data_IF_704285246875
#
_entry.id   IF_704285246875
#
_cell.length_a   1.000
_cell.length_b   1.000
_cell.length_c   1.000
_cell.angle_alpha   90.00
_cell.angle_beta   90.00
_cell.angle_gamma   90.00
#
_symmetry.space_group_name_H-M   'P 1'
#
loop_
_entity.id
_entity.type
_entity.pdbx_description
1 polymer ?
#
# COMPACT_ATOMS: atom_id res chain seq x y z
N UNK A 1 -7.88 14.55 -27.29
CA UNK A 1 -8.46 13.08 -26.86
C UNK A 1 -7.80 12.68 -26.20
N UNK A 2 -8.00 13.37 -24.68
CA UNK A 2 -8.06 12.86 -23.79
C UNK A 2 -6.63 11.62 -23.00
N UNK A 3 -6.64 11.79 -21.69
CA UNK A 3 -7.09 13.27 -20.91
C UNK A 3 -7.30 12.13 -19.64
N UNK A 4 -6.63 11.29 -18.86
CA UNK A 4 -6.56 10.95 -17.19
C UNK A 4 -8.12 10.61 -16.48
N UNK A 5 -8.44 9.68 -16.14
CA UNK A 5 -8.87 9.52 -14.91
C UNK A 5 -8.68 8.33 -14.86
N UNK A 6 -7.93 7.81 -13.55
CA UNK A 6 -7.64 7.01 -12.65
C UNK A 6 -7.32 7.88 -11.02
N UNK A 7 -8.39 8.14 -10.29
CA UNK A 7 -8.69 7.75 -8.75
C UNK A 7 -10.04 7.73 -8.34
N UNK A 8 -10.30 6.46 -8.15
CA UNK A 8 -11.52 5.67 -7.37
C UNK A 8 -11.93 4.47 -6.40
N UNK A 9 -10.15 3.76 -6.72
CA UNK A 9 -10.70 2.61 -6.09
C UNK A 9 -9.70 1.96 -4.78
N UNK A 10 -8.46 3.06 -4.79
CA UNK A 10 -7.68 2.75 -3.44
C UNK A 10 -8.15 3.65 -2.42
N UNK A 11 -9.38 4.35 -3.00
CA UNK A 11 -10.57 5.27 -1.95
C UNK A 11 -11.38 3.64 -1.01
N UNK A 12 -11.48 3.09 -2.03
CA UNK A 12 -12.33 1.82 -1.35
C UNK A 12 -11.60 1.02 -0.60
N UNK A 13 -10.32 0.30 -0.93
CA UNK A 13 -9.52 -0.07 0.01
C UNK A 13 -9.53 0.27 1.39
N UNK A 14 -9.07 1.78 1.26
CA UNK A 14 -9.03 2.52 2.14
C UNK A 14 -9.95 2.51 3.09
N UNK A 15 -11.37 3.10 2.34
CA UNK A 15 -12.94 3.07 2.83
C UNK A 15 -13.23 2.03 3.72
N UNK A 16 -12.82 0.55 3.01
CA UNK A 16 -13.12 -0.10 4.33
C UNK A 16 -12.32 -0.41 5.45
N UNK A 17 -11.09 0.18 5.00
CA UNK A 17 -10.71 0.58 6.61
C UNK A 17 -10.52 1.64 7.66
N UNK A 18 -11.37 2.45 6.56
CA UNK A 18 -11.96 3.94 7.46
C UNK A 18 -13.14 3.89 7.83
N UNK A 19 -14.02 3.17 6.93
CA UNK A 19 -15.96 2.93 7.72
C UNK A 19 -15.87 1.81 8.84
N UNK A 20 -14.75 1.61 9.65
CA UNK A 20 -14.82 0.34 10.64
C UNK A 20 -14.18 1.22 12.27
N UNK A 21 -13.87 2.13 12.23
CA UNK A 21 -14.12 3.31 13.44
C UNK A 21 -15.32 3.54 13.61
N UNK A 22 -15.88 3.06 14.95
CA UNK A 22 -16.89 3.44 15.40
C UNK A 22 -16.92 5.00 15.69
N UNK A 23 -17.30 5.63 15.22
CA UNK A 23 -17.64 6.80 15.47
C UNK A 23 -18.38 7.51 17.18
N UNK A 24 -17.57 7.29 18.23
CA UNK A 24 -18.75 7.83 19.02
C UNK A 24 -17.78 8.97 19.66
N UNK A 25 -18.66 10.35 19.46
CA UNK A 25 -18.26 11.65 20.19
C UNK A 25 -18.83 12.58 18.36
N UNK A 26 -20.21 12.61 18.64
CA UNK A 26 -20.75 13.72 18.18
C UNK A 26 -19.83 14.95 17.64
N UNK A 27 -19.24 15.83 16.54
CA UNK A 27 -19.21 17.13 16.68
C UNK A 27 -19.50 17.39 15.56
N UNK A 28 -20.61 18.45 15.13
CA UNK A 28 -21.44 18.76 14.01
C UNK A 28 -20.08 20.08 13.60
N UNK A 29 -19.21 19.56 12.31
CA UNK A 29 -18.66 20.89 11.88
C UNK A 29 -18.97 20.48 10.21
N UNK A 30 -20.32 20.93 10.15
CA UNK A 30 -20.83 21.85 8.45
C UNK A 30 -21.24 23.07 9.34
N UNK A 31 -20.30 23.89 9.82
CA UNK A 31 -20.66 25.73 9.71
C UNK A 31 -19.34 26.50 9.05
N UNK A 32 -19.58 27.16 7.80
CA UNK A 32 -18.75 28.27 7.59
C UNK A 32 -17.63 28.27 7.55
N UNK A 33 -17.21 28.28 5.86
CA UNK A 33 -15.74 29.20 5.50
C UNK A 33 -16.86 29.80 4.36
N UNK A 34 -17.17 31.11 4.84
CA UNK A 34 -17.57 31.88 4.00
C UNK A 34 -16.88 32.06 2.47
N UNK A 35 -16.98 32.45 1.43
CA UNK A 35 -16.48 32.63 0.09
C UNK A 35 -17.46 32.80 -0.49
N UNK A 36 -17.06 34.49 -0.94
CA UNK A 36 -17.90 35.30 -1.62
C UNK A 36 -17.21 35.96 -2.82
N UNK A 37 -18.14 35.29 -4.18
CA UNK A 37 -17.29 36.48 -4.76
C UNK A 37 -18.66 37.26 -5.35
N UNK A 38 -18.68 38.70 -5.71
CA UNK A 38 -19.63 39.12 -6.30
C UNK A 38 -19.33 39.36 -7.68
N UNK A 39 -20.33 39.80 -8.36
CA UNK A 39 -20.42 39.42 -10.19
C UNK A 39 -19.72 40.14 -11.05
N UNK A 40 -19.51 39.50 -12.20
CA UNK A 40 -19.87 40.90 -13.45
C UNK A 40 -19.60 40.08 -14.71
N UNK A 41 -20.95 39.26 -15.08
CA UNK A 41 -21.64 39.40 -16.76
C UNK A 41 -20.33 38.84 -17.65
N UNK A 42 -20.99 38.03 -18.59
CA UNK A 42 -20.19 37.52 -19.78
C UNK A 42 -21.80 36.30 -20.42
N UNK A 43 -21.93 36.89 -21.25
CA UNK A 43 -23.19 36.23 -22.31
C UNK A 43 -22.79 35.03 -23.31
N UNK A 44 -23.49 34.09 -23.29
CA UNK A 44 -23.59 32.68 -24.19
C UNK A 44 -24.71 32.97 -25.00
N UNK A 45 -23.41 32.43 -26.09
CA UNK A 45 -24.34 31.63 -27.24
C UNK A 45 -24.12 30.57 -27.93
N UNK A 46 -25.70 29.69 -27.56
CA UNK A 46 -25.94 28.56 -28.02
C UNK A 46 -26.17 28.08 -29.24
N UNK A 47 -25.34 27.12 -29.81
CA UNK A 47 -25.97 26.39 -31.02
C UNK A 47 -25.23 24.76 -30.54
N UNK A 48 -26.45 24.05 -31.13
CA UNK A 48 -27.27 23.61 -31.98
C UNK A 48 -26.90 22.35 -32.47
N UNK A 49 -27.51 21.09 -31.99
CA UNK A 49 -27.68 20.00 -32.13
C UNK A 49 -28.29 19.16 -33.32
N UNK A 50 -27.58 19.15 -34.55
CA UNK A 50 -28.85 18.84 -35.66
C UNK A 50 -28.41 17.22 -36.21
N UNK A 51 -29.71 16.50 -36.37
CA UNK A 51 -29.65 14.78 -36.51
C UNK A 51 -29.22 15.05 -38.59
N UNK A 52 -28.38 14.11 -38.53
CA UNK A 52 -28.91 13.01 -40.18
C UNK A 52 -28.82 11.46 -39.92
N UNK A 53 -29.83 11.28 -40.61
CA UNK A 53 -30.24 9.82 -40.62
C UNK A 53 -29.88 9.63 -42.11
N UNK A 54 -29.69 8.69 -42.53
CA UNK A 54 -29.64 7.64 -43.87
C UNK A 54 -29.55 7.81 -45.14
N UNK A 55 -28.76 7.13 -45.73
CA UNK A 55 -28.97 6.36 -47.08
C UNK A 55 -28.53 5.38 -47.54
N UNK A 56 -29.46 4.68 -47.32
CA UNK A 56 -28.92 3.15 -48.16
C UNK A 56 -29.22 3.31 -49.82
N UNK A 57 -27.88 2.14 -50.24
CA UNK A 57 -28.26 1.50 -51.57
C UNK A 57 -27.02 0.27 -51.79
N UNK A 58 -27.14 -0.85 -51.94
CA UNK A 58 -26.44 -1.70 -52.89
C UNK A 58 -25.13 -2.01 -52.99
N UNK A 59 -24.87 -3.32 -53.02
CA UNK A 59 -24.13 -4.18 -53.49
C UNK A 59 -24.56 -5.16 -55.00
N UNK A 60 -23.61 -5.39 -55.51
CA UNK A 60 -22.23 -6.13 -56.48
C UNK A 60 -22.58 -6.18 -58.22
N UNK A 61 -20.77 -6.08 -58.74
CA UNK A 61 -20.21 -7.55 -58.25
C UNK A 61 -18.73 -7.27 -58.70
N UNK A 62 -18.17 -8.43 -58.48
CA UNK A 62 -16.95 -9.00 -58.46
C UNK A 62 -15.23 -8.33 -58.91
N UNK A 63 -14.49 -8.11 -58.12
CA UNK A 63 -13.09 -8.27 -58.43
C UNK A 63 -12.08 -8.86 -57.98
N UNK A 64 -10.67 -9.50 -58.40
CA UNK A 64 -9.31 -10.88 -57.73
C UNK A 64 -9.07 -10.50 -57.01
N UNK A 65 -8.21 -11.46 -56.06
CA UNK A 65 -7.90 -11.54 -54.86
C UNK A 65 -6.25 -11.46 -55.45
N UNK A 66 -5.71 -10.08 -54.52
CA UNK A 66 -4.54 -9.78 -54.19
C UNK A 66 -4.15 -10.60 -52.50
N UNK A 67 -4.20 -11.43 -52.85
CA UNK A 67 -4.13 -12.71 -51.66
C UNK A 67 -2.25 -12.79 -50.99
N UNK A 68 -1.71 -12.31 -51.53
CA UNK A 68 0.15 -12.70 -51.39
C UNK A 68 0.56 -11.82 -50.79
N UNK A 69 0.74 -10.77 -50.89
CA UNK A 69 1.59 -9.50 -50.71
C UNK A 69 1.11 -8.83 -49.10
N UNK A 70 -0.05 -9.62 -48.97
CA UNK A 70 -0.79 -8.90 -47.52
C UNK A 70 0.33 -9.80 -46.65
N UNK A 71 -0.08 -11.24 -46.93
CA UNK A 71 0.52 -12.21 -45.90
C UNK A 71 2.25 -12.00 -45.52
N UNK A 72 2.34 -11.69 -46.83
CA UNK A 72 4.11 -11.59 -46.24
C UNK A 72 4.39 -10.18 -45.51
N UNK A 73 4.51 -9.07 -45.36
CA UNK A 73 4.04 -8.20 -44.96
C UNK A 73 2.99 -8.33 -42.93
N UNK A 74 2.40 -9.41 -43.41
CA UNK A 74 2.02 -9.77 -42.02
C UNK A 74 2.71 -10.61 -41.12
N UNK A 75 3.65 -11.66 -42.20
CA UNK A 75 4.44 -12.89 -41.54
C UNK A 75 5.69 -11.95 -40.70
N UNK A 76 6.15 -11.04 -41.77
CA UNK A 76 7.66 -9.79 -41.70
C UNK A 76 7.41 -9.19 -40.18
N UNK A 77 6.18 -8.30 -39.83
CA UNK A 77 6.05 -7.98 -38.33
C UNK A 77 5.28 -8.70 -37.69
N UNK A 78 5.03 -9.45 -37.18
CA UNK A 78 4.97 -10.75 -36.43
C UNK A 78 5.88 -11.50 -35.76
N UNK A 79 7.02 -11.74 -36.98
CA UNK A 79 8.47 -12.36 -36.55
C UNK A 79 9.17 -10.82 -36.28
N UNK A 80 9.03 -10.11 -36.60
CA UNK A 80 9.66 -9.30 -35.79
C UNK A 80 9.18 -8.46 -34.25
N UNK A 81 7.95 -8.58 -34.22
CA UNK A 81 7.44 -8.53 -32.88
C UNK A 81 7.84 -9.59 -32.21
N UNK A 82 7.32 -10.87 -32.23
CA UNK A 82 7.80 -12.09 -31.75
C UNK A 82 9.29 -12.29 -31.06
N UNK A 83 10.64 -11.46 -32.37
CA UNK A 83 11.94 -11.55 -31.72
C UNK A 83 11.93 -9.99 -30.76
N UNK A 84 11.31 -9.17 -31.25
CA UNK A 84 11.29 -8.40 -29.74
C UNK A 84 10.58 -8.45 -28.69
N UNK A 85 10.15 -9.34 -28.38
CA UNK A 85 9.76 -9.52 -27.27
C UNK A 85 10.32 -10.88 -26.44
N UNK A 86 11.27 -11.73 -27.31
CA UNK A 86 12.14 -12.73 -26.70
C UNK A 86 13.33 -11.79 -26.72
N UNK A 87 14.03 -10.41 -26.78
CA UNK A 87 15.22 -9.57 -26.53
C UNK A 87 15.05 -8.81 -25.81
N UNK A 88 13.51 -8.12 -25.57
CA UNK A 88 13.13 -7.14 -24.69
C UNK A 88 11.36 -7.30 -24.52
N UNK A 89 11.77 -8.34 -23.22
CA UNK A 89 9.67 -8.59 -22.81
C UNK A 89 9.20 -7.02 -22.85
N UNK A 90 8.23 -7.01 -23.52
CA UNK A 90 7.74 -5.50 -22.89
C UNK A 90 6.94 -5.83 -21.87
N UNK A 91 7.75 -5.30 -20.37
CA UNK A 91 6.82 -5.14 -19.02
C UNK A 91 5.89 -4.00 -19.50
N UNK A 92 4.21 -4.73 -19.61
CA UNK A 92 3.06 -4.10 -19.53
C UNK A 92 2.06 -4.40 -18.74
N UNK A 93 2.48 -4.92 -17.54
CA UNK A 93 1.26 -5.80 -16.56
C UNK A 93 1.45 -5.29 -15.28
N UNK A 94 0.20 -5.76 -15.12
CA UNK A 94 0.25 -5.64 -13.28
C UNK A 94 1.36 -6.32 -12.50
N UNK A 95 1.91 -6.01 -11.40
CA UNK A 95 3.43 -6.44 -11.09
C UNK A 95 2.59 -7.81 -10.22
N UNK A 96 1.49 -8.00 -10.19
CA UNK A 96 1.09 -8.92 -9.45
C UNK A 96 0.54 -10.17 -9.74
N UNK A 97 -0.50 -9.96 -10.96
CA UNK A 97 -1.19 -10.49 -11.79
C UNK A 97 -0.81 -10.70 -13.27
N UNK A 98 0.16 -10.22 -13.74
CA UNK A 98 0.71 -9.86 -15.44
C UNK A 98 -0.54 -9.22 -16.30
N UNK A 99 -1.69 -9.37 -15.46
CA UNK A 99 -2.84 -8.74 -16.42
C UNK A 99 -2.37 -7.14 -17.17
N UNK A 100 -2.83 -6.76 -18.44
CA UNK A 100 -2.36 -5.73 -19.24
C UNK A 100 -2.50 -4.34 -18.10
N UNK A 101 -1.48 -3.51 -18.08
CA UNK A 101 -1.42 -2.60 -17.08
C UNK A 101 0.02 -2.03 -17.32
N UNK A 102 0.48 -1.36 -16.14
CA UNK A 102 1.29 -0.74 -15.39
C UNK A 102 2.58 -1.56 -14.66
N UNK A 103 3.92 -1.92 -14.94
CA UNK A 103 4.72 -2.47 -13.62
C UNK A 103 4.19 -1.97 -12.09
N UNK A 104 4.28 -0.26 -12.64
CA UNK A 104 4.07 0.41 -11.28
C UNK A 104 2.97 0.62 -10.55
N UNK A 105 1.74 0.29 -11.10
CA UNK A 105 0.61 0.03 -10.06
C UNK A 105 -0.23 -1.22 -10.35
N UNK A 106 -0.72 -1.48 -9.02
CA UNK A 106 -1.59 -2.92 -8.89
C UNK A 106 -2.85 -2.66 -9.77
N UNK A 107 -3.38 -3.55 -10.36
CA UNK A 107 -4.54 -3.13 -11.38
C UNK A 107 -5.31 -3.51 -9.94
N UNK A 108 -6.75 -2.99 -10.73
CA UNK A 108 -7.77 -2.48 -9.63
C UNK A 108 -8.52 -4.30 -8.96
N UNK A 109 -8.17 -5.74 -10.15
CA UNK A 109 -8.98 -6.67 -9.82
C UNK A 109 -8.34 -7.08 -8.71
N UNK A 110 -6.53 -7.25 -8.47
CA UNK A 110 -5.63 -7.60 -7.65
C UNK A 110 -6.07 -6.72 -6.10
N UNK A 111 -6.65 -5.37 -5.86
CA UNK A 111 -7.12 -4.48 -5.16
C UNK A 111 -8.27 -5.41 -4.64
N UNK A 112 -9.25 -5.34 -5.61
CA UNK A 112 -10.27 -6.37 -5.17
C UNK A 112 -10.22 -7.32 -4.25
N UNK A 113 -9.42 -8.69 -4.93
CA UNK A 113 -8.88 -9.88 -4.30
C UNK A 113 -8.30 -9.62 -2.98
N UNK A 114 -7.69 -8.53 -2.82
CA UNK A 114 -6.89 -8.05 -1.64
C UNK A 114 -8.20 -7.16 -0.74
N UNK A 115 -9.15 -6.92 -1.17
CA UNK A 115 -9.90 -6.40 -0.22
C UNK A 115 -11.41 -7.48 0.33
N UNK A 116 -11.64 -8.20 -0.63
CA UNK A 116 -12.20 -9.81 0.13
C UNK A 116 -11.42 -10.11 0.85
N UNK A 117 -10.27 -10.29 1.43
CA UNK A 117 -9.74 -10.95 2.25
C UNK A 117 -10.38 -10.87 3.57
N UNK A 118 -10.64 -9.64 3.80
CA UNK A 118 -11.17 -8.60 4.93
C UNK A 118 -12.53 -8.79 5.34
N UNK A 119 -13.42 -9.44 4.10
CA UNK A 119 -14.55 -9.87 4.24
C UNK A 119 -14.86 -10.36 5.60
N UNK A 120 -16.20 -10.32 6.48
CA UNK A 120 -16.08 -10.67 7.42
C UNK A 120 -15.31 -10.34 8.79
N UNK A 121 -14.12 -9.69 8.14
CA UNK A 121 -13.23 -9.31 9.49
C UNK A 121 -13.39 -7.57 9.86
N UNK A 122 -13.18 -7.46 10.79
CA UNK A 122 -12.86 -5.84 11.64
C UNK A 122 -11.36 -5.84 11.63
N UNK A 123 -10.63 -4.46 11.84
CA UNK A 123 -9.22 -4.27 11.72
C UNK A 123 -9.67 -3.83 13.36
N UNK A 124 -8.59 -4.32 14.33
CA UNK A 124 -8.18 -3.92 15.84
C UNK A 124 -8.18 -2.40 15.84
N UNK A 125 -8.78 -1.71 16.41
CA UNK A 125 -9.00 -0.15 16.86
C UNK A 125 -7.29 0.37 16.89
N UNK A 126 -6.45 -0.50 17.85
CA UNK A 126 -5.47 -0.75 18.03
C UNK A 126 -4.31 -0.87 17.15
N UNK A 127 -3.97 -2.22 17.01
CA UNK A 127 -3.04 -2.91 16.26
C UNK A 127 -3.37 -3.48 15.00
N UNK A 128 -4.45 -2.85 14.23
CA UNK A 128 -5.15 -3.07 13.17
C UNK A 128 -4.81 -4.65 12.73
N UNK A 129 -4.88 -5.68 13.68
CA UNK A 129 -4.94 -7.07 12.94
C UNK A 129 -6.67 -7.24 12.69
N UNK A 130 -6.55 -8.12 11.83
CA UNK A 130 -8.01 -8.70 11.59
C UNK A 130 -8.65 -9.32 12.44
N UNK A 131 -9.95 -9.01 13.01
CA UNK A 131 -11.07 -10.27 13.67
C UNK A 131 -12.07 -10.07 13.19
N UNK A 132 -13.03 -11.30 13.90
CA UNK A 132 -13.79 -11.60 13.10
C UNK A 132 -15.15 -10.16 13.69
N UNK A 133 -16.41 -9.81 12.82
CA UNK A 133 -16.87 -9.08 14.11
C UNK A 133 -17.81 -9.29 14.86
N UNK A 134 -17.50 -8.81 16.25
CA UNK A 134 -18.05 -9.08 16.73
C UNK A 134 -18.73 -7.79 18.17
N UNK A 135 -20.39 -7.92 18.69
CA UNK A 135 -20.90 -6.86 19.25
C UNK A 135 -20.10 -6.01 20.02
N UNK A 136 -19.68 -4.68 19.42
CA UNK A 136 -19.50 -3.81 20.57
C UNK A 136 -17.95 -3.79 21.13
N UNK A 137 -17.22 -4.72 20.48
CA UNK A 137 -15.77 -4.76 20.49
C UNK A 137 -15.07 -4.28 19.40
N UNK A 138 -14.20 -3.65 19.70
CA UNK A 138 -13.02 -3.04 18.41
C UNK A 138 -12.16 -3.12 18.87
N UNK A 139 -10.96 -3.39 19.80
CA UNK A 139 -9.72 -3.99 20.18
C UNK A 139 -9.86 -4.97 20.57
N UNK A 140 -8.61 -5.87 19.60
CA UNK A 140 -9.10 -7.27 20.61
C UNK A 140 -7.95 -7.57 21.43
N UNK A 141 -8.47 -8.99 22.24
CA UNK A 141 -8.22 -9.17 23.58
C UNK A 141 -6.37 -8.99 23.76
N UNK A 142 -5.54 -8.97 23.06
CA UNK A 142 -3.96 -8.75 23.34
C UNK A 142 -4.09 -7.28 23.30
N UNK A 143 -4.81 -6.31 22.68
CA UNK A 143 -4.09 -4.96 23.03
C UNK A 143 -4.97 -4.95 24.22
N UNK A 144 -6.04 -5.33 24.56
CA UNK A 144 -6.76 -4.83 25.54
C UNK A 144 -5.59 -5.12 27.03
N UNK A 145 -4.96 -6.43 27.00
CA UNK A 145 -4.09 -7.15 28.22
C UNK A 145 -2.93 -6.32 28.16
N UNK A 146 -2.72 -6.17 27.14
CA UNK A 146 -1.10 -5.61 26.59
C UNK A 146 -1.13 -4.04 25.86
N UNK A 147 -1.47 -2.82 26.47
CA UNK A 147 -1.30 -2.08 25.31
C UNK A 147 -0.16 -1.87 24.07
N UNK A 148 -0.11 -1.75 23.36
CA UNK A 148 1.10 -1.46 22.78
C UNK A 148 1.70 -0.41 22.82
N UNK A 149 2.97 -0.36 22.81
CA UNK A 149 3.49 1.01 22.76
C UNK A 149 3.54 1.90 21.45
N UNK A 150 2.44 2.29 21.33
CA UNK A 150 2.90 3.21 19.84
C UNK A 150 0.96 3.42 19.92
N UNK A 151 0.50 4.52 19.44
CA UNK A 151 -0.30 5.25 19.20
C UNK A 151 -1.54 4.09 18.61
N UNK A 152 -1.05 3.51 17.26
CA UNK A 152 -2.33 3.11 16.52
C UNK A 152 -1.19 2.64 15.19
N UNK A 153 -1.78 1.25 15.00
CA UNK A 153 -0.98 0.61 13.49
C UNK A 153 -2.33 0.55 12.43
N UNK A 154 -1.83 0.67 11.27
CA UNK A 154 -3.20 0.41 10.33
C UNK A 154 -1.77 -0.68 9.74
N UNK A 155 -2.68 -1.56 8.69
CA UNK A 155 -2.61 -2.33 7.75
C UNK A 155 -2.96 -2.20 6.71
N UNK A 156 -2.87 -2.73 5.16
CA UNK A 156 -3.79 -2.47 4.20
C UNK A 156 -4.88 -3.44 3.60
N UNK A 157 -4.16 -5.02 4.17
CA UNK A 157 -5.23 -5.92 4.02
C UNK A 157 -4.50 -7.31 4.86
N UNK A 158 -5.26 -8.28 4.85
CA UNK A 158 -4.89 -9.51 5.59
C UNK A 158 -4.01 -9.92 5.08
N UNK A 159 -2.48 -10.60 5.81
CA UNK A 159 -1.46 -11.31 5.18
C UNK A 159 -2.28 -12.61 4.60
N UNK A 160 -2.61 -12.85 3.58
CA UNK A 160 -3.38 -14.35 3.12
C UNK A 160 -3.47 -14.40 1.25
N UNK A 161 -3.46 -15.28 0.69
CA UNK A 161 -3.63 -14.93 -0.70
C UNK A 161 -2.77 -14.33 -1.33
N UNK A 162 -2.76 -13.63 -2.82
CA UNK A 162 -2.13 -12.89 -3.39
C UNK A 162 -0.91 -11.96 -3.11
N UNK A 163 -1.73 -11.75 -1.96
CA UNK A 163 -0.92 -10.40 -1.20
C UNK A 163 0.43 -11.23 -0.52
N UNK A 164 0.36 -11.87 0.40
CA UNK A 164 1.06 -13.06 0.82
C UNK A 164 1.80 -13.35 0.35
N UNK A 165 1.43 -14.42 -1.15
CA UNK A 165 2.56 -14.16 -2.54
C UNK A 165 3.43 -13.35 -2.81
N UNK A 166 3.04 -11.71 -2.82
CA UNK A 166 3.38 -10.38 -3.63
C UNK A 166 4.72 -10.15 -2.42
N UNK A 167 4.33 -10.38 -1.38
CA UNK A 167 5.17 -10.08 -0.20
C UNK A 167 6.29 -10.84 -0.07
N UNK A 168 5.89 -12.14 0.26
CA UNK A 168 6.72 -13.62 -0.49
C UNK A 168 8.46 -13.16 -1.18
N UNK A 169 7.85 -12.93 -2.41
CA UNK A 169 8.30 -12.74 -4.13
C UNK A 169 9.46 -11.27 -3.10
N UNK A 170 8.70 -10.21 -3.15
CA UNK A 170 9.19 -9.37 -2.66
C UNK A 170 10.33 -9.57 -1.73
N UNK A 171 10.26 -10.16 -0.36
CA UNK A 171 11.31 -10.88 0.05
C UNK A 171 12.78 -11.38 -0.25
N UNK A 172 12.06 -12.67 -1.24
CA UNK A 172 12.70 -13.72 -1.06
C UNK A 172 13.38 -14.25 -2.33
N UNK A 173 12.44 -13.50 -3.48
CA UNK A 173 13.08 -13.75 -4.82
C UNK A 173 13.48 -11.91 -5.74
N UNK A 174 14.15 -11.20 -5.10
CA UNK A 174 14.51 -10.01 -5.31
C UNK A 174 13.58 -9.00 -5.93
N UNK A 175 12.44 -9.04 -6.37
CA UNK A 175 11.73 -8.51 -7.12
C UNK A 175 11.46 -6.94 -6.13
N UNK A 176 12.32 -6.29 -6.29
CA UNK A 176 12.29 -4.80 -5.81
C UNK A 176 11.58 -3.48 -6.63
N UNK A 177 11.04 -3.90 -8.09
CA UNK A 177 10.02 -3.30 -8.95
C UNK A 177 8.66 -3.25 -8.03
N UNK A 178 8.48 -4.13 -7.14
CA UNK A 178 7.47 -4.26 -5.43
C UNK A 178 7.19 -2.90 -5.25
N UNK A 179 8.79 -2.52 -4.79
CA UNK A 179 8.77 -1.52 -4.06
C UNK A 179 7.89 -0.11 -4.17
N UNK A 180 7.59 0.46 -5.53
CA UNK A 180 6.72 1.18 -5.80
C UNK A 180 5.04 0.82 -5.09
N UNK A 181 4.46 0.60 -6.03
CA UNK A 181 3.42 -0.44 -6.08
C UNK A 181 2.93 -0.63 -5.16
N UNK A 182 4.02 -1.68 -3.84
CA UNK A 182 3.35 -1.61 -2.20
C UNK A 182 3.51 -0.19 -1.30
N UNK A 183 4.33 0.34 -1.84
CA UNK A 183 4.65 1.67 -1.01
C UNK A 183 3.42 3.18 -1.13
N UNK A 184 2.71 3.07 -2.74
CA UNK A 184 1.91 3.35 -2.85
C UNK A 184 0.91 3.16 -2.00
N UNK A 185 0.45 1.91 -1.82
CA UNK A 185 -0.42 1.51 -0.85
C UNK A 185 -0.64 2.30 0.62
N UNK A 186 0.80 1.84 1.13
CA UNK A 186 0.98 2.72 2.82
C UNK A 186 1.04 4.08 2.42
N UNK A 187 1.16 4.54 1.18
CA UNK A 187 1.68 6.08 1.31
C UNK A 187 0.14 6.35 1.92
N UNK A 188 -1.23 5.78 0.68
CA UNK A 188 -2.38 6.56 1.03
C UNK A 188 -3.17 5.96 1.92
N UNK A 189 -2.77 4.75 2.56
CA UNK A 189 -3.16 4.37 3.74
C UNK A 189 -3.04 5.08 5.07
N UNK A 190 -1.73 5.97 4.99
CA UNK A 190 -1.16 7.08 6.08
C UNK A 190 -1.39 8.27 5.72
N UNK A 191 -2.05 8.59 4.30
CA UNK A 191 -2.08 10.33 4.01
C UNK A 191 -4.08 10.43 4.27
N UNK A 192 -4.76 9.23 4.25
CA UNK A 192 -6.17 8.84 4.96
C UNK A 192 -6.46 8.92 5.96
N UNK A 193 -5.60 8.04 7.19
CA UNK A 193 -5.92 7.81 8.69
C UNK A 193 -5.12 8.19 9.63
N UNK A 194 -4.01 8.69 9.13
CA UNK A 194 -2.59 9.03 9.49
C UNK A 194 -3.04 10.85 9.75
N UNK A 195 -2.33 11.16 11.23
CA UNK A 195 -2.17 13.19 11.13
C UNK A 195 -0.41 13.43 10.75
N UNK A 196 -0.80 12.56 9.28
CA UNK A 196 0.84 12.77 8.07
C UNK A 196 1.57 13.81 8.43
N UNK A 197 0.68 15.17 8.42
CA UNK A 197 1.54 16.28 7.91
C UNK A 197 1.88 16.72 9.57
N UNK A 198 1.74 16.11 10.73
CA UNK A 198 2.65 16.60 12.22
C UNK A 198 3.65 15.83 12.42
N UNK A 199 3.69 14.21 11.39
CA UNK A 199 5.02 13.44 11.71
C UNK A 199 6.14 14.19 11.43
N UNK A 200 7.14 13.56 12.44
CA UNK A 200 8.51 15.07 11.74
C UNK A 200 9.56 13.84 11.34
N UNK A 201 9.06 12.21 11.13
CA UNK A 201 9.94 11.29 10.71
C UNK A 201 8.90 9.94 10.31
N UNK A 202 9.71 9.40 8.83
CA UNK A 202 9.13 8.35 8.91
C UNK A 202 10.44 7.08 8.85
N UNK A 203 10.06 6.33 9.63
CA UNK A 203 10.97 5.12 10.23
C UNK A 203 11.08 3.75 9.67
N UNK A 204 11.88 3.29 8.94
CA UNK A 204 11.61 1.60 8.37
C UNK A 204 12.12 0.83 9.79
N UNK A 205 11.24 -0.49 9.50
CA UNK A 205 11.41 -1.32 10.42
C UNK A 205 13.13 -1.88 9.88
N UNK A 206 14.42 -1.97 10.84
CA UNK A 206 15.62 -2.14 10.53
C UNK A 206 15.88 -3.59 10.00
N UNK A 207 16.68 -4.22 8.96
CA UNK A 207 16.97 -5.87 9.09
C UNK A 207 18.27 -5.70 9.92
N UNK A 208 18.89 -7.12 10.35
CA UNK A 208 19.67 -7.49 11.07
C UNK A 208 21.29 -7.53 9.22
N UNK A 209 22.43 -7.00 10.00
CA UNK A 209 23.40 -6.88 8.66
C UNK A 209 23.47 -8.24 8.04
N UNK A 210 23.38 -9.24 8.43
CA UNK A 210 23.70 -10.98 7.99
C UNK A 210 22.30 -11.20 7.22
N UNK A 211 21.01 -10.41 7.33
CA UNK A 211 20.02 -10.69 6.40
C UNK A 211 19.69 -9.48 5.50
N UNK A 212 20.80 -7.91 5.90
CA UNK A 212 20.43 -7.21 4.59
C UNK A 212 21.59 -7.75 3.64
N UNK A 213 22.38 -8.58 3.94
CA UNK A 213 23.31 -9.22 3.03
C UNK A 213 23.13 -10.65 1.88
N UNK A 214 22.14 -11.01 2.95
CA UNK A 214 21.76 -12.54 2.43
C UNK A 214 20.96 -12.00 1.53
N UNK A 215 19.67 -10.95 1.68
CA UNK A 215 18.56 -10.53 0.64
C UNK A 215 19.04 -9.52 0.08
N UNK A 216 20.16 -8.50 0.35
CA UNK A 216 20.51 -7.48 -0.72
C UNK A 216 19.92 -6.20 -0.44
N UNK A 217 18.58 -6.17 -0.15
CA UNK A 217 17.96 -4.80 0.55
C UNK A 217 17.03 -5.20 1.85
N UNK A 218 16.58 -3.68 2.07
CA UNK A 218 15.46 -3.87 3.04
C UNK A 218 14.22 -3.32 2.61
N UNK A 219 13.17 -3.94 2.68
CA UNK A 219 12.13 -3.85 2.15
C UNK A 219 11.56 -2.80 2.99
N UNK A 220 11.25 -2.64 4.17
CA UNK A 220 10.59 -1.44 5.06
C UNK A 220 11.25 0.25 4.17
N UNK A 221 12.69 -0.57 4.42
CA UNK A 221 13.38 1.16 3.62
C UNK A 221 12.92 1.13 2.17
N UNK A 222 12.47 0.64 1.23
CA UNK A 222 12.23 0.63 -0.14
C UNK A 222 10.70 1.16 0.03
N UNK A 223 9.77 0.98 0.87
CA UNK A 223 8.81 1.41 1.11
C UNK A 223 8.57 2.45 1.75
N UNK A 224 9.19 3.03 2.66
CA UNK A 224 9.50 4.10 3.57
C UNK A 224 10.04 5.27 2.55
N UNK A 225 10.83 4.85 1.76
CA UNK A 225 11.05 5.75 0.64
C UNK A 225 10.13 6.09 -0.16
N UNK A 226 9.12 5.44 -0.65
CA UNK A 226 7.90 5.98 -1.87
C UNK A 226 6.87 6.43 -0.96
N UNK A 227 7.08 6.06 0.78
CA UNK A 227 6.18 6.99 1.51
C UNK A 227 6.70 8.99 1.83
N UNK A 228 7.99 8.72 1.78
CA UNK A 228 8.53 9.57 2.03
C UNK A 228 8.32 11.04 0.72
N UNK A 229 8.47 10.05 -0.64
CA UNK A 229 8.54 10.36 -1.77
C UNK A 229 6.67 11.31 -2.02
N UNK A 230 5.89 10.59 -1.57
CA UNK A 230 4.40 10.72 -1.76
C UNK A 230 4.13 11.70 -0.81
N UNK A 231 4.38 11.47 0.53
CA UNK A 231 3.90 12.37 1.20
C UNK A 231 4.83 13.48 1.79
N UNK A 232 5.98 13.67 1.55
CA UNK A 232 7.41 14.44 2.24
C UNK A 232 7.49 14.26 3.44
N UNK A 233 7.52 13.14 4.44
CA UNK A 233 7.08 12.77 5.54
C UNK A 233 9.31 13.11 5.17
N UNK A 234 10.03 13.27 6.27
CA UNK A 234 11.29 13.12 6.38
C UNK A 234 11.50 11.54 6.40
N UNK A 235 12.39 10.77 5.54
CA UNK A 235 13.03 9.51 5.71
C UNK A 235 14.16 9.39 6.87
N UNK A 236 14.22 8.86 7.87
CA UNK A 236 15.34 8.74 8.90
C UNK A 236 15.58 7.17 9.04
N UNK A 237 16.16 6.57 8.49
CA UNK A 237 16.41 5.32 8.61
C UNK A 237 17.24 4.79 9.28
N UNK A 238 18.69 5.48 10.48
CA UNK A 238 19.16 5.09 11.10
C UNK A 238 18.65 5.73 12.39
N UNK A 239 17.10 6.06 12.33
CA UNK A 239 16.66 5.96 13.66
C UNK A 239 16.89 4.88 14.53
N UNK A 240 16.51 3.40 14.32
CA UNK A 240 16.42 2.44 14.72
C UNK A 240 18.03 1.47 13.93
N UNK A 241 18.18 0.65 15.04
CA UNK A 241 19.22 -0.50 14.67
C UNK A 241 18.94 -1.65 15.00
N UNK A 242 18.91 -2.81 14.70
CA UNK A 242 19.25 -4.17 14.98
C UNK A 242 20.41 -4.48 15.02
N UNK A 243 20.48 -4.43 16.70
CA UNK A 243 21.95 -4.83 16.99
C UNK A 243 21.74 -6.58 17.38
N UNK A 244 20.94 -7.23 17.76
CA UNK A 244 20.78 -8.57 17.36
C UNK A 244 20.29 -9.24 16.35
N UNK A 245 21.10 -10.68 15.94
CA UNK A 245 20.78 -11.33 14.92
C UNK A 245 19.11 -12.28 15.81
N UNK A 246 18.45 -12.45 15.22
CA UNK A 246 17.69 -13.22 16.01
C UNK A 246 16.79 -14.65 14.72
N UNK A 247 17.00 -15.21 15.45
CA UNK A 247 16.48 -16.87 14.51
C UNK A 247 14.76 -15.88 13.64
N UNK A 248 14.89 -17.05 12.49
CA UNK A 248 14.22 -16.87 11.74
C UNK A 248 12.44 -17.44 12.46
N UNK A 249 11.97 -16.12 12.66
CA UNK A 249 10.34 -15.53 12.91
C UNK A 249 9.28 -17.20 12.25
N UNK A 250 9.39 -17.76 11.32
CA UNK A 250 8.90 -18.65 10.68
C UNK A 250 8.39 -19.89 11.42
N UNK A 251 9.17 -20.34 11.96
CA UNK A 251 9.11 -21.36 12.88
C UNK A 251 8.28 -21.80 13.87
N UNK A 252 8.69 -20.24 14.96
CA UNK A 252 8.47 -20.06 15.90
C UNK A 252 7.47 -19.84 17.01
N UNK A 253 6.52 -19.85 17.77
CA UNK A 253 5.54 -19.56 18.49
C UNK A 253 5.20 -17.76 18.82
N UNK A 254 3.84 -17.71 18.78
CA UNK A 254 3.85 -16.48 18.92
C UNK A 254 4.46 -15.66 20.04
N UNK A 255 4.89 -16.71 21.56
CA UNK A 255 5.38 -16.42 22.52
C UNK A 255 7.10 -16.75 22.89
N UNK A 256 7.14 -17.24 21.38
CA UNK A 256 8.66 -17.75 21.17
C UNK A 256 9.21 -15.86 20.37
N UNK A 257 8.28 -15.94 19.61
CA UNK A 257 8.76 -14.71 18.78
C UNK A 257 8.90 -13.18 19.43
N UNK A 258 8.36 -13.16 20.64
CA UNK A 258 8.36 -11.96 21.61
C UNK A 258 9.54 -12.25 22.84
N UNK A 259 9.89 -12.80 23.07
CA UNK A 259 10.73 -13.48 24.17
C UNK A 259 12.09 -13.73 22.69
N UNK A 260 12.13 -14.19 21.51
CA UNK A 260 13.27 -13.76 20.93
C UNK A 260 13.63 -12.42 20.21
N UNK A 261 12.89 -11.41 19.91
CA UNK A 261 13.08 -10.23 19.86
C UNK A 261 13.25 -9.39 20.67
N UNK A 262 13.03 -9.41 22.28
CA UNK A 262 13.35 -8.78 23.51
C UNK A 262 15.21 -8.43 22.77
N UNK A 263 15.30 -6.96 23.23
CA UNK A 263 15.92 -6.22 22.88
C UNK A 263 17.31 -6.26 21.94
N UNK A 264 16.40 -6.38 20.92
CA UNK A 264 17.03 -6.68 19.34
C UNK A 264 17.52 -5.58 18.69
N UNK A 265 16.30 -4.28 19.30
CA UNK A 265 16.40 -3.35 18.49
C UNK A 265 16.88 -2.06 19.40
N UNK A 266 17.75 -0.71 18.91
CA UNK A 266 18.28 0.19 19.72
C UNK A 266 17.77 1.35 18.69
N UNK A 267 17.60 2.39 19.63
CA UNK A 267 17.24 3.70 18.99
C UNK A 267 19.53 3.83 18.00
N UNK A 268 19.24 4.41 17.10
CA UNK A 268 20.20 5.20 16.40
C UNK A 268 20.41 6.26 16.54
N UNK A 269 21.88 6.84 16.53
CA UNK A 269 22.18 8.45 16.35
C UNK A 269 21.39 9.16 16.12
N UNK A 270 20.60 8.76 14.88
CA UNK A 270 19.04 9.40 13.59
C UNK A 270 17.93 10.23 14.83
N UNK A 271 18.03 8.92 15.92
CA UNK A 271 16.61 9.12 17.13
C UNK A 271 16.61 10.84 17.98
N UNK A 272 17.78 11.16 18.11
CA UNK A 272 17.85 12.10 18.90
C UNK A 272 17.20 13.53 17.97
N UNK A 273 17.03 13.89 17.48
CA UNK A 273 16.64 14.93 16.67
C UNK A 273 15.19 14.81 16.65
N UNK A 274 14.20 13.29 16.65
CA UNK A 274 12.68 13.41 17.09
C UNK A 274 12.20 13.06 18.16
N UNK A 275 13.33 13.31 19.72
CA UNK A 275 12.57 13.78 20.97
C UNK A 275 11.79 14.18 20.89
N UNK A 276 10.89 14.45 21.47
CA UNK A 276 8.98 15.12 22.08
C UNK A 276 8.30 14.87 20.97
N UNK A 277 8.49 14.26 19.55
CA UNK A 277 8.08 13.98 18.36
C UNK A 277 7.18 13.04 17.92
N UNK A 278 6.18 13.13 17.03
CA UNK A 278 5.40 11.76 16.49
C UNK A 278 6.09 11.29 15.30
N UNK A 279 6.09 10.17 14.92
CA UNK A 279 6.63 9.77 13.73
C UNK A 279 5.93 8.28 12.99
N UNK A 280 6.21 8.03 12.08
CA UNK A 280 5.39 6.88 11.09
C UNK A 280 6.64 5.58 11.25
N UNK A 281 6.20 4.32 11.77
CA UNK A 281 7.31 3.23 11.86
C UNK A 281 6.57 2.25 10.26
N UNK A 282 7.60 2.30 9.84
CA UNK A 282 7.03 1.52 8.28
C UNK A 282 7.53 0.17 8.56
N UNK A 283 6.70 -0.84 8.20
CA UNK A 283 7.33 -2.23 8.00
C UNK A 283 6.40 -2.87 6.78
N UNK A 284 6.77 -4.46 6.52
CA UNK A 284 5.93 -5.21 5.38
C UNK A 284 4.84 -5.83 5.80
N UNK A 285 5.47 -6.26 7.14
CA UNK A 285 3.93 -7.31 7.52
C UNK A 285 3.91 -7.60 8.92
N UNK A 286 2.51 -6.50 9.41
CA UNK A 286 2.46 -7.02 11.17
C UNK A 286 1.57 -8.30 11.36
N UNK A 287 2.14 -9.11 11.34
CA UNK A 287 2.12 -10.70 12.34
C UNK A 287 1.12 -10.63 13.88
N UNK A 288 2.40 -10.77 14.78
CA UNK A 288 2.26 -10.95 16.14
C UNK A 288 2.27 -9.29 16.48
N UNK A 289 3.18 -8.82 16.16
CA UNK A 289 3.19 -7.18 16.52
C UNK A 289 4.54 -7.31 17.48
N UNK A 290 5.48 -8.24 17.67
CA UNK A 290 6.66 -8.24 18.58
C UNK A 290 7.86 -7.53 17.96
N UNK A 291 7.89 -7.59 16.43
CA UNK A 291 8.44 -6.64 16.00
C UNK A 291 8.79 -5.14 16.17
N UNK A 292 7.32 -4.65 15.44
CA UNK A 292 6.82 -3.25 15.88
C UNK A 292 6.98 -2.61 16.99
N UNK A 293 6.87 -3.67 18.45
CA UNK A 293 6.43 -3.35 19.69
C UNK A 293 7.83 -3.16 20.40
N UNK A 294 8.74 -3.89 19.97
CA UNK A 294 10.38 -3.76 20.56
C UNK A 294 10.77 -2.64 19.69
N UNK A 295 10.72 -2.44 18.53
CA UNK A 295 11.53 -1.21 17.90
C UNK A 295 10.70 0.05 18.08
N UNK A 296 9.27 0.22 18.59
CA UNK A 296 8.54 1.63 19.64
C UNK A 296 9.06 1.39 20.69
N UNK A 297 9.06 0.48 21.06
CA UNK A 297 9.74 0.39 22.96
C UNK A 297 11.19 1.09 22.64
N UNK A 298 12.45 1.13 21.81
CA UNK A 298 13.57 1.60 21.51
C UNK A 298 12.84 3.62 21.28
N UNK A 299 12.29 3.71 20.42
CA UNK A 299 12.51 5.09 19.82
C UNK A 299 11.47 5.79 21.28
N UNK A 300 10.95 5.08 21.73
CA UNK A 300 10.20 6.02 23.25
C UNK A 300 11.23 5.88 24.24
N UNK A 301 12.14 5.31 24.42
CA UNK A 301 13.29 5.16 25.22
C UNK A 301 14.30 6.12 24.70
N UNK A 302 14.00 6.59 23.55
CA UNK A 302 15.09 7.47 23.09
C UNK A 302 14.47 9.10 23.14
N UNK A 303 13.14 8.59 23.24
CA UNK A 303 12.19 10.62 23.85
C UNK A 303 11.46 10.24 22.72
N UNK A 304 11.38 9.57 21.81
CA UNK A 304 10.07 10.05 20.44
C UNK A 304 8.51 9.58 21.86
N UNK A 305 7.68 10.69 21.08
CA UNK A 305 6.85 11.16 22.31
C UNK A 305 5.45 10.07 21.65
N UNK A 306 5.43 9.78 20.03
CA UNK A 306 4.35 9.13 19.74
C UNK A 306 4.76 8.58 18.54
N UNK A 307 3.93 7.66 18.09
CA UNK A 307 4.33 6.42 17.39
C UNK A 307 3.38 6.07 16.67
N UNK A 308 3.12 5.79 15.22
CA UNK A 308 2.12 5.46 14.54
C UNK A 308 2.66 4.68 13.61
N UNK A 309 2.18 3.24 13.01
CA UNK A 309 2.48 2.61 12.60
C UNK A 309 1.59 1.77 11.43
N UNK A 310 2.27 1.75 9.89
CA UNK A 310 1.80 1.41 9.12
C UNK A 310 2.65 0.10 8.09
N UNK A 311 2.00 -0.53 7.75
CA UNK A 311 2.09 -1.85 7.53
C UNK A 311 1.18 -2.31 6.39
N UNK A 312 1.74 -3.19 4.96
CA UNK A 312 1.11 -4.12 3.54
C UNK A 312 -0.14 -4.65 4.53
N UNK A 313 0.49 -5.79 5.26
CA UNK A 313 -0.42 -6.91 5.43
C UNK A 313 -0.04 -6.89 7.10
N UNK A 314 -1.42 -7.33 7.65
CA UNK A 314 -1.46 -7.86 9.18
C UNK A 314 -2.06 -9.60 9.09
N UNK A 315 -1.62 -9.98 10.28
CA UNK A 315 -2.51 -11.60 10.52
C UNK A 315 -3.64 -11.44 10.77
N UNK A 316 -4.52 -12.46 10.47
CA UNK A 316 -6.08 -12.75 11.08
C UNK A 316 -5.81 -12.97 12.47
N UNK A 317 -6.34 -12.56 13.42
CA UNK A 317 -6.99 -13.25 14.86
C UNK A 317 -8.06 -14.23 14.65
N UNK A 318 -7.29 -15.37 14.45
CA UNK A 318 -8.65 -16.77 14.58
C UNK A 318 -8.82 -16.75 16.11
N UNK A 319 -9.67 -16.26 16.97
CA UNK A 319 -9.78 -16.91 18.42
C UNK A 319 -9.08 -18.17 18.53
N UNK A 320 -8.74 -18.32 19.99
CA UNK A 320 -8.38 -19.64 20.16
C UNK A 320 -10.06 -20.17 20.53
#
# INVERSE_FOLDING_TARGET
MEGSQCPRLLDSLITINVALIPAKGSVNIYSKMDYVPGPITGTVPAMGWTLYLAHHRNRPPDGPPDGILTEVNFLLTDVRSAMKGLFFPQEQGCPICGRRGSQRHICQICLEEWAELADGFLPCAKCGRFKKAEAGETTCQECRENEPPYAIARCVAPYDGSLRDALHSFKFSGRRELAYPLGELIASLVASLFPYRFLAAVIPVPLHENRLQERGFNQALLLAEVVNRMLRIPLVPNALIRSRETHSQTSLSREQRHSNLKGAFEAGEDALPLQGKAVLLADDVYTTGATVQECSKALINAGVKEIYVAALAAGILTSP
#
